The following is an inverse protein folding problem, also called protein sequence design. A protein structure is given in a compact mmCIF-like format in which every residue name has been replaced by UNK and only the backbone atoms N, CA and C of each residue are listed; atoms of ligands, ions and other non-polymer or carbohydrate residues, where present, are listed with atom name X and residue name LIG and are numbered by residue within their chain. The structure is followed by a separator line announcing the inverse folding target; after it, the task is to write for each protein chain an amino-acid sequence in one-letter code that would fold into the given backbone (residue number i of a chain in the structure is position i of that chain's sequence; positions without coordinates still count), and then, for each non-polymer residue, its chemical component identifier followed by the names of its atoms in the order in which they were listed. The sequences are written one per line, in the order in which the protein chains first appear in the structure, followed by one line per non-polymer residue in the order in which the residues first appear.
data_IF_526468638026
#
_entry.id   IF_526468638026
#
_cell.length_a   1.000
_cell.length_b   1.000
_cell.length_c   1.000
_cell.angle_alpha   90.00
_cell.angle_beta   90.00
_cell.angle_gamma   90.00
#
_symmetry.space_group_name_H-M   'P 1'
#
loop_
_entity.id
_entity.type
_entity.pdbx_description
1 polymer ?
#
# COMPACT_ATOMS: atom_id res chain seq x y z
N UNK A 1 -1.87 -7.14 -0.06
CA UNK A 1 -1.22 -6.49 0.92
C UNK A 1 -2.27 -6.68 1.94
N UNK A 2 -2.26 -6.42 3.19
CA UNK A 2 -3.42 -5.95 4.04
C UNK A 2 -3.73 -4.45 4.40
N UNK A 3 -4.72 -4.41 4.63
CA UNK A 3 -5.05 -3.18 5.14
C UNK A 3 -5.39 -3.33 6.67
N UNK A 4 -4.52 -2.34 7.24
CA UNK A 4 -4.45 -2.62 8.84
C UNK A 4 -4.99 -1.74 9.47
N UNK A 5 -6.51 -1.16 10.44
CA UNK A 5 -6.65 -0.38 10.98
C UNK A 5 -5.84 0.06 12.41
N UNK A 6 -4.66 -0.92 12.58
CA UNK A 6 -3.42 -0.55 13.42
C UNK A 6 -2.63 -0.03 12.54
N UNK A 7 -2.10 1.08 12.73
CA UNK A 7 -0.59 1.46 12.77
C UNK A 7 0.54 0.46 13.57
N UNK A 8 0.18 0.91 15.00
CA UNK A 8 0.81 -0.12 16.27
C UNK A 8 -0.03 -0.60 16.27
N UNK A 9 0.57 -2.42 16.77
CA UNK A 9 0.31 -3.31 17.16
C UNK A 9 0.97 -3.01 19.05
N UNK A 10 0.93 -4.40 19.62
CA UNK A 10 0.88 -4.80 20.22
C UNK A 10 2.25 -5.71 20.50
N UNK A 11 2.66 -6.12 19.26
CA UNK A 11 4.02 -7.31 19.14
C UNK A 11 4.14 -6.57 18.35
N UNK A 12 3.90 -5.22 18.07
CA UNK A 12 5.28 -4.61 16.63
C UNK A 12 5.00 -5.30 15.75
N UNK A 13 6.42 -4.78 14.82
CA UNK A 13 6.63 -5.65 13.52
C UNK A 13 6.71 -7.60 13.63
N UNK A 14 6.69 -8.05 14.85
CA UNK A 14 6.10 -9.50 14.93
C UNK A 14 5.15 -9.86 14.55
N UNK A 15 4.09 -9.17 14.83
CA UNK A 15 2.96 -9.05 14.79
C UNK A 15 1.91 -9.43 13.63
N UNK A 16 3.51 -8.50 12.40
CA UNK A 16 3.17 -8.69 11.13
C UNK A 16 3.50 -10.15 10.56
N UNK A 17 4.18 -10.76 10.84
CA UNK A 17 4.98 -11.69 10.12
C UNK A 17 4.12 -13.32 10.17
N UNK A 18 2.48 -13.22 10.76
CA UNK A 18 2.33 -14.38 9.82
C UNK A 18 0.90 -14.03 8.43
N UNK A 19 1.14 -12.76 8.46
CA UNK A 19 0.71 -11.90 7.37
C UNK A 19 1.41 -12.39 5.83
N UNK A 20 2.76 -12.39 6.81
CA UNK A 20 3.71 -12.14 5.40
C UNK A 20 4.17 -13.71 5.37
N UNK A 21 4.25 -14.71 6.16
CA UNK A 21 3.85 -16.49 5.69
C UNK A 21 2.43 -16.48 5.02
N UNK A 22 1.38 -15.83 4.63
CA UNK A 22 0.47 -15.76 4.16
C UNK A 22 0.74 -15.55 2.77
N UNK A 23 1.56 -14.75 2.46
CA UNK A 23 2.51 -14.36 1.19
C UNK A 23 2.17 -12.63 0.95
N UNK A 24 1.56 -11.93 1.68
CA UNK A 24 1.02 -10.53 2.24
C UNK A 24 2.22 -9.63 1.61
N UNK A 25 2.61 -8.91 1.21
CA UNK A 25 3.83 -8.01 0.45
C UNK A 25 3.91 -7.16 1.23
N UNK A 26 2.97 -6.35 2.11
CA UNK A 26 3.36 -4.60 2.40
C UNK A 26 1.97 -4.64 3.14
N UNK A 27 1.62 -3.84 4.03
CA UNK A 27 0.71 -3.37 5.04
C UNK A 27 0.22 -2.02 4.92
N UNK A 28 -0.74 -1.50 4.22
CA UNK A 28 -1.75 -0.10 4.15
C UNK A 28 -2.51 -0.11 5.05
N UNK A 29 -3.53 1.08 4.84
CA UNK A 29 -4.96 1.14 6.18
C UNK A 29 -5.84 1.72 4.92
N UNK A 30 -5.90 1.73 3.40
CA UNK A 30 -7.05 2.02 3.16
C UNK A 30 -7.70 0.70 1.62
N UNK A 31 -6.72 0.46 1.27
CA UNK A 31 -7.39 -0.54 0.11
C UNK A 31 -8.56 -1.39 0.22
N UNK A 32 -8.66 -1.91 1.06
CA UNK A 32 -9.67 -2.77 1.48
C UNK A 32 -10.52 -1.52 1.30
N UNK A 33 -10.89 -0.68 2.31
CA UNK A 33 -12.25 -0.30 2.06
C UNK A 33 -12.51 0.74 0.71
N UNK A 34 -11.45 1.10 0.14
CA UNK A 34 -11.46 1.17 -1.52
C UNK A 34 -12.31 0.34 -2.57
N UNK A 35 -11.84 -0.59 -2.55
CA UNK A 35 -12.29 -2.06 -2.86
C UNK A 35 -13.50 -2.09 -3.06
N UNK A 36 -14.38 -1.95 -1.38
CA UNK A 36 -15.42 -2.83 -1.20
C UNK A 36 -16.32 -1.37 -1.84
N UNK A 37 -16.11 -0.02 -1.22
CA UNK A 37 -16.61 1.04 -2.03
C UNK A 37 -16.53 1.24 -3.23
N UNK A 38 -15.41 0.66 -4.48
CA UNK A 38 -15.75 0.57 -5.54
C UNK A 38 -17.03 -0.57 -5.96
N UNK A 39 -16.85 -1.44 -5.68
CA UNK A 39 -17.50 -2.95 -5.96
C UNK A 39 -19.22 -2.27 -5.45
N UNK A 40 -19.14 -1.99 -4.33
CA UNK A 40 -20.68 -1.12 -3.59
C UNK A 40 -21.20 -0.44 -4.73
N UNK A 41 -20.78 0.95 -5.74
CA UNK A 41 -20.98 1.65 -6.39
C UNK A 41 -20.85 1.13 -7.60
N UNK A 42 -20.57 0.35 -8.21
CA UNK A 42 -20.60 -0.18 -9.41
C UNK A 42 -19.15 0.48 -10.30
N UNK A 43 -18.28 0.96 -9.64
CA UNK A 43 -17.30 1.38 -10.33
C UNK A 43 -15.70 0.98 -10.46
N UNK A 44 -14.82 1.15 -11.49
CA UNK A 44 -12.89 0.54 -10.80
C UNK A 44 -12.19 1.11 -10.15
N UNK A 45 -12.03 0.65 -9.55
CA UNK A 45 -11.19 1.06 -8.82
C UNK A 45 -9.64 -0.05 -8.77
N UNK A 46 -8.38 0.79 -8.18
CA UNK A 46 -7.03 0.80 -8.20
C UNK A 46 -6.44 0.96 -7.38
N UNK A 47 -5.76 0.19 -6.74
CA UNK A 47 -4.57 0.91 -5.47
C UNK A 47 -3.15 0.40 -6.12
N UNK A 48 -1.92 1.43 -6.31
CA UNK A 48 -1.14 1.78 -6.33
C UNK A 48 -0.29 1.82 -5.10
N UNK A 49 1.22 1.49 -4.95
CA UNK A 49 1.76 1.60 -3.98
C UNK A 49 2.93 1.45 -4.15
N UNK A 50 4.18 2.80 -3.25
CA UNK A 50 5.40 2.66 -3.17
C UNK A 50 5.72 2.19 -1.58
N UNK A 51 6.61 1.15 -1.98
CA UNK A 51 7.48 0.81 -1.08
C UNK A 51 8.30 1.77 0.25
N UNK A 52 7.75 2.82 1.51
CA UNK A 52 8.45 3.83 1.62
C UNK A 52 9.33 2.81 3.29
N UNK A 53 8.89 2.00 3.44
CA UNK A 53 9.59 1.29 4.86
C UNK A 53 9.39 -0.26 4.78
N UNK A 54 10.79 -0.78 4.85
CA UNK A 54 10.88 -2.16 5.56
C UNK A 54 10.88 -2.78 7.23
N UNK A 55 9.23 -2.55 7.43
CA UNK A 55 8.69 -2.51 8.83
C UNK A 55 9.42 -4.02 9.35
N UNK A 56 10.48 -4.98 9.03
CA UNK A 56 11.18 -5.84 9.80
C UNK A 56 12.72 -5.57 9.91
N UNK A 57 13.28 -4.74 9.07
CA UNK A 57 14.90 -4.33 9.00
C UNK A 57 14.62 -3.25 9.95
N UNK A 58 13.60 -2.30 10.09
CA UNK A 58 13.45 -0.88 10.42
C UNK A 58 14.34 0.05 8.94
N UNK A 59 14.24 -0.29 7.75
CA UNK A 59 14.80 0.38 6.94
C UNK A 59 13.87 1.32 6.85
N UNK A 60 13.83 2.92 6.59
CA UNK A 60 13.03 4.00 6.24
C UNK A 60 13.49 4.58 5.44
N UNK A 61 12.80 5.11 3.93
CA UNK A 61 13.10 5.90 2.68
C UNK A 61 13.44 7.46 3.70
N UNK A 62 14.39 7.91 2.88
CA UNK A 62 14.89 9.40 3.29
C UNK A 62 13.77 10.25 2.38
N UNK A 63 13.62 11.20 3.25
CA UNK A 63 13.06 12.41 2.18
C UNK A 63 13.33 12.98 0.93
N UNK A 64 13.91 12.25 0.43
CA UNK A 64 14.69 12.79 -1.36
C UNK A 64 14.30 11.33 -1.70
N UNK A 65 14.46 9.86 -1.26
CA UNK A 65 14.24 9.08 -2.13
C UNK A 65 12.73 9.11 -2.00
N UNK A 66 12.00 9.26 -0.77
CA UNK A 66 10.42 9.56 -0.76
C UNK A 66 9.98 10.27 -2.24
N UNK A 67 10.79 11.31 -2.33
CA UNK A 67 9.80 12.60 -3.22
C UNK A 67 10.64 11.90 -4.42
N UNK A 68 11.81 11.21 -5.34
CA UNK A 68 11.73 10.59 -6.05
C UNK A 68 11.16 9.45 -6.41
N UNK A 69 11.18 8.54 -5.52
CA UNK A 69 10.15 6.75 -5.64
C UNK A 69 8.61 7.75 -6.10
N UNK A 70 7.87 8.02 -5.31
CA UNK A 70 6.60 8.65 -5.66
C UNK A 70 6.88 9.14 -7.07
N UNK A 71 7.11 9.69 -7.78
CA UNK A 71 7.21 10.09 -9.24
C UNK A 71 6.74 8.83 -10.31
N UNK A 72 7.33 8.05 -10.25
CA UNK A 72 7.66 6.76 -11.41
C UNK A 72 6.06 5.97 -10.88
N UNK A 73 5.62 5.95 -9.68
CA UNK A 73 4.41 5.69 -9.43
C UNK A 73 3.00 6.87 -9.78
N UNK A 74 2.92 8.15 -9.60
CA UNK A 74 2.36 8.79 -10.12
C UNK A 74 1.92 8.87 -11.93
N UNK A 75 3.19 9.06 -12.58
CA UNK A 75 3.00 8.59 -13.72
C UNK A 75 2.76 7.16 -14.24
N UNK A 76 2.87 6.41 -13.87
CA UNK A 76 1.89 4.90 -14.33
C UNK A 76 0.71 5.05 -13.59
N UNK A 77 0.09 5.75 -12.65
CA UNK A 77 -1.30 6.11 -12.16
C UNK A 77 -1.94 7.07 -13.66
N UNK A 78 -1.22 8.21 -13.61
CA UNK A 78 -2.03 8.52 -14.41
C UNK A 78 -2.11 7.85 -15.91
N UNK A 79 -1.18 6.96 -16.47
CA UNK A 79 -1.29 6.63 -17.80
C UNK A 79 -2.00 5.61 -17.99
N UNK A 80 -2.36 4.88 -16.47
CA UNK A 80 -3.68 3.71 -16.25
C UNK A 80 -5.05 4.41 -16.04
N UNK A 81 -4.98 5.65 -15.78
CA UNK A 81 -6.32 5.77 -15.84
C UNK A 81 -6.54 6.43 -16.84
N UNK A 82 -5.94 7.11 -17.74
CA UNK A 82 -5.92 7.89 -19.13
C UNK A 82 -6.17 6.51 -20.39
N UNK A 83 -5.88 5.38 -19.81
CA UNK A 83 -6.15 3.87 -20.20
C UNK A 83 -7.38 3.24 -20.33
N UNK A 84 -8.11 3.55 -19.18
CA UNK A 84 -9.09 2.87 -18.78
C UNK A 84 -10.02 3.84 -18.81
N UNK A 85 -10.39 4.90 -19.70
CA UNK A 85 -11.31 5.49 -19.76
C UNK A 85 -12.45 5.32 -20.72
#
# INVERSE_FOLDING_TARGET
ILSSDAFYTKDGPEGLKPWKDHGILAVEMEAAALYLAAQRAGVQALCMLTISDLVFTGEAATPEERQTSFHAMMELALDTAVKVS
#
